data_IF_163249824118
#
_entry.id   IF_163249824118
#
_cell.length_a   1.000
_cell.length_b   1.000
_cell.length_c   1.000
_cell.angle_alpha   90.00
_cell.angle_beta   90.00
_cell.angle_gamma   90.00
#
_symmetry.space_group_name_H-M   'P 1'
#
loop_
_entity.id
_entity.type
_entity.pdbx_description
1 polymer ?
#
# COMPACT_ATOMS: atom_id res chain seq x y z
N UNK A 1 38.50 -23.57 -56.92
CA UNK A 1 39.02 -24.79 -55.61
C UNK A 1 38.84 -23.15 -54.30
N UNK A 2 38.17 -23.35 -53.69
CA UNK A 2 36.51 -24.36 -52.99
C UNK A 2 37.09 -24.44 -51.92
N UNK A 3 35.92 -24.11 -51.35
CA UNK A 3 35.07 -24.43 -49.90
C UNK A 3 36.40 -24.14 -48.68
N UNK A 4 35.60 -23.54 -47.76
CA UNK A 4 34.51 -24.02 -46.99
C UNK A 4 34.09 -24.52 -45.68
N UNK A 5 33.78 -24.25 -44.71
CA UNK A 5 32.79 -24.73 -43.88
C UNK A 5 33.21 -24.22 -42.13
N UNK A 6 32.16 -23.19 -42.59
CA UNK A 6 32.13 -22.86 -40.77
C UNK A 6 30.62 -23.68 -40.15
N UNK A 7 31.05 -24.43 -38.95
CA UNK A 7 30.32 -25.22 -38.11
C UNK A 7 30.01 -24.99 -37.10
N UNK A 8 28.63 -25.51 -36.50
CA UNK A 8 27.58 -24.40 -35.62
C UNK A 8 27.60 -24.97 -34.44
N UNK A 9 27.17 -25.07 -33.19
CA UNK A 9 26.32 -25.48 -32.19
C UNK A 9 26.58 -24.90 -30.73
N UNK A 10 25.59 -24.34 -30.66
CA UNK A 10 24.21 -24.42 -30.25
C UNK A 10 23.64 -23.34 -29.85
N UNK A 11 22.41 -22.73 -29.73
CA UNK A 11 21.43 -21.96 -28.79
C UNK A 11 20.74 -22.83 -27.95
N UNK A 12 20.72 -21.98 -26.70
CA UNK A 12 19.40 -21.53 -26.12
C UNK A 12 19.78 -20.65 -25.41
N UNK A 13 19.04 -19.49 -25.31
CA UNK A 13 17.37 -19.89 -25.18
C UNK A 13 16.75 -19.81 -23.78
N UNK A 14 17.27 -18.70 -23.15
CA UNK A 14 16.18 -18.17 -21.97
C UNK A 14 16.35 -16.57 -21.63
N UNK A 15 15.93 -15.66 -22.63
CA UNK A 15 14.82 -14.55 -22.08
C UNK A 15 13.66 -15.58 -21.33
N UNK A 16 14.23 -14.29 -19.92
CA UNK A 16 13.38 -14.48 -19.04
C UNK A 16 12.48 -13.19 -19.23
N UNK A 17 10.86 -13.75 -20.19
CA UNK A 17 9.90 -13.08 -20.53
C UNK A 17 9.32 -12.16 -18.94
N UNK A 18 9.70 -11.40 -18.68
CA UNK A 18 9.05 -10.57 -17.99
C UNK A 18 7.72 -10.19 -18.94
N UNK A 19 6.48 -10.66 -18.38
CA UNK A 19 5.50 -10.25 -18.67
C UNK A 19 4.94 -8.98 -18.38
N UNK A 20 5.45 -8.14 -19.16
CA UNK A 20 4.55 -6.63 -19.06
C UNK A 20 3.30 -7.35 -19.39
N UNK A 21 2.11 -6.75 -18.22
CA UNK A 21 0.61 -6.72 -18.51
C UNK A 21 0.58 -5.90 -19.77
N UNK A 22 -0.10 -6.85 -20.50
CA UNK A 22 -0.32 -5.81 -21.67
C UNK A 22 -2.03 -5.78 -21.74
N UNK A 23 -2.06 -4.29 -21.68
CA UNK A 23 -3.18 -3.24 -21.80
C UNK A 23 -3.96 -3.33 -20.66
N UNK A 24 -3.75 -3.45 -19.23
CA UNK A 24 -4.84 -3.29 -18.74
C UNK A 24 -5.98 -2.18 -18.57
N UNK A 25 -7.46 -2.00 -18.67
CA UNK A 25 -8.31 -1.05 -18.68
C UNK A 25 -9.16 -1.08 -17.88
N UNK A 26 -9.57 0.27 -17.80
CA UNK A 26 -11.02 0.32 -16.72
C UNK A 26 -12.10 1.03 -17.69
N UNK A 27 -13.26 0.74 -17.64
CA UNK A 27 -14.65 1.69 -17.78
C UNK A 27 -14.36 2.81 -17.58
N UNK A 28 -14.68 3.91 -18.10
CA UNK A 28 -15.28 5.49 -18.01
C UNK A 28 -16.43 5.23 -16.45
N UNK A 29 -16.52 5.69 -16.01
CA UNK A 29 -17.10 5.76 -14.89
C UNK A 29 -17.25 7.09 -13.60
N UNK A 30 -18.05 7.77 -13.01
CA UNK A 30 -18.34 8.72 -12.19
C UNK A 30 -18.01 8.28 -10.96
N UNK A 31 -16.85 8.16 -9.71
CA UNK A 31 -17.17 7.80 -8.77
C UNK A 31 -17.39 8.66 -7.50
N UNK A 32 -17.79 9.60 -8.06
CA UNK A 32 -18.45 11.07 -6.99
C UNK A 32 -19.31 11.63 -8.02
N UNK A 33 -20.27 11.95 -7.31
CA UNK A 33 -20.83 13.18 -8.30
C UNK A 33 -22.19 13.37 -6.82
N UNK A 34 -21.51 14.41 -5.74
CA UNK A 34 -22.51 15.69 -4.82
C UNK A 34 -22.12 17.07 -4.70
N UNK A 35 -22.64 18.10 -4.30
CA UNK A 35 -22.79 19.38 -4.05
C UNK A 35 -21.98 20.16 -4.94
N UNK A 36 -21.69 19.89 -6.06
CA UNK A 36 -21.04 20.56 -6.97
C UNK A 36 -19.04 19.93 -7.08
N UNK A 37 -19.55 18.90 -6.82
CA UNK A 37 -17.99 17.84 -6.80
C UNK A 37 -18.17 16.70 -7.31
N UNK A 38 -17.50 17.05 -8.48
CA UNK A 38 -17.54 15.43 -9.54
C UNK A 38 -16.11 14.82 -9.61
N UNK A 39 -16.09 13.76 -9.74
CA UNK A 39 -14.90 12.65 -10.30
C UNK A 39 -15.02 11.55 -10.61
N UNK A 40 -14.38 11.41 -12.09
CA UNK A 40 -14.61 10.70 -13.36
C UNK A 40 -13.55 10.42 -13.36
N UNK A 41 -13.71 8.61 -13.52
CA UNK A 41 -12.27 7.91 -13.37
C UNK A 41 -12.70 7.63 -15.25
N UNK A 42 -11.52 7.63 -15.66
CA UNK A 42 -11.41 8.04 -17.47
C UNK A 42 -10.59 6.89 -17.73
N UNK A 43 -9.55 6.33 -17.23
CA UNK A 43 -8.49 5.77 -18.21
C UNK A 43 -7.64 5.05 -16.89
N UNK A 44 -7.06 3.98 -17.01
CA UNK A 44 -5.78 3.14 -16.54
C UNK A 44 -4.33 3.00 -17.44
N UNK A 45 -3.54 4.14 -16.53
CA UNK A 45 -2.53 4.38 -17.25
C UNK A 45 -1.16 4.00 -16.60
N UNK A 46 -0.16 3.59 -17.86
CA UNK A 46 1.19 3.01 -17.05
C UNK A 46 1.91 4.16 -17.65
N UNK A 47 2.58 5.03 -16.43
CA UNK A 47 4.08 5.92 -16.56
C UNK A 47 5.03 5.21 -16.71
N UNK A 48 6.29 5.41 -16.97
CA UNK A 48 7.44 4.78 -16.74
C UNK A 48 8.21 5.03 -15.45
N UNK A 49 7.35 5.91 -15.11
CA UNK A 49 8.51 6.90 -13.62
C UNK A 49 7.78 6.51 -12.72
N UNK A 50 6.35 6.57 -12.72
CA UNK A 50 5.26 6.46 -11.49
C UNK A 50 4.49 4.93 -11.45
N UNK A 51 4.52 4.59 -12.53
CA UNK A 51 3.89 2.91 -12.45
C UNK A 51 2.67 3.00 -12.91
N UNK A 52 1.72 2.31 -12.44
CA UNK A 52 0.45 1.82 -13.02
C UNK A 52 -0.43 2.60 -12.07
N UNK A 53 -1.63 3.50 -12.45
CA UNK A 53 -2.42 4.94 -12.30
C UNK A 53 -3.64 4.62 -12.91
N UNK A 54 -4.91 5.57 -12.03
CA UNK A 54 -5.73 6.05 -12.49
C UNK A 54 -6.15 7.40 -13.01
N UNK A 55 -6.36 7.93 -14.37
CA UNK A 55 -6.05 9.31 -14.79
C UNK A 55 -7.67 9.56 -14.12
N UNK A 56 -8.04 10.76 -13.29
CA UNK A 56 -8.96 11.48 -12.89
C UNK A 56 -9.64 12.68 -13.92
N UNK A 57 -10.68 12.77 -14.42
CA UNK A 57 -11.29 13.94 -14.31
C UNK A 57 -11.89 14.39 -12.97
N UNK A 58 -11.23 15.95 -12.32
CA UNK A 58 -12.22 16.52 -11.63
C UNK A 58 -12.82 17.61 -11.88
N UNK A 59 -13.94 17.86 -11.37
CA UNK A 59 -14.99 19.08 -11.77
C UNK A 59 -15.36 19.85 -10.38
N UNK A 60 -15.17 21.45 -10.14
CA UNK A 60 -15.23 21.66 -9.19
C UNK A 60 -15.98 22.53 -9.40
N UNK A 61 -16.87 22.94 -9.63
CA UNK A 61 -18.66 24.26 -9.81
C UNK A 61 -19.23 24.42 -8.37
N UNK A 62 -18.33 24.56 -7.29
CA UNK A 62 -18.64 25.30 -6.04
C UNK A 62 -17.96 26.39 -6.17
N UNK A 63 -17.98 27.54 -5.36
CA UNK A 63 -17.82 28.69 -5.13
C UNK A 63 -16.12 28.74 -4.69
N UNK A 64 -15.34 27.42 -4.10
CA UNK A 64 -14.26 28.01 -3.25
C UNK A 64 -13.62 27.24 -3.72
N UNK A 65 -12.00 26.87 -3.95
CA UNK A 65 -11.26 26.21 -4.30
C UNK A 65 -11.07 25.40 -3.55
N UNK A 66 -10.55 23.61 -3.90
CA UNK A 66 -10.81 22.55 -2.87
C UNK A 66 -9.84 22.02 -3.63
N UNK A 67 -9.58 21.09 -2.58
CA UNK A 67 -8.30 20.29 -2.59
C UNK A 67 -8.44 18.58 -2.90
N UNK A 68 -8.98 17.50 -3.69
CA UNK A 68 -8.92 16.46 -3.51
C UNK A 68 -8.39 15.54 -3.28
N UNK A 69 -8.35 14.81 -1.96
CA UNK A 69 -7.12 13.36 -2.16
C UNK A 69 -7.81 12.01 -1.84
N UNK A 70 -7.40 11.16 -1.62
CA UNK A 70 -7.53 9.71 -0.82
C UNK A 70 -7.12 9.65 1.23
N UNK A 71 -8.62 9.14 1.46
CA UNK A 71 -8.36 9.03 2.71
C UNK A 71 -7.74 7.45 2.82
N UNK A 72 -8.15 6.51 1.43
CA UNK A 72 -7.41 5.12 1.49
C UNK A 72 -7.28 5.00 0.17
N UNK A 73 -6.74 3.71 -0.09
CA UNK A 73 -6.39 3.53 -1.33
C UNK A 73 -6.44 2.29 -1.51
N UNK A 74 -6.77 1.04 -2.03
CA UNK A 74 -6.81 -0.31 -1.65
C UNK A 74 -6.95 -1.00 -3.44
N UNK A 75 -5.58 -1.94 -3.26
CA UNK A 75 -5.66 -2.56 -4.83
C UNK A 75 -5.67 -3.83 -4.32
N UNK A 76 -6.91 -4.73 -5.09
CA UNK A 76 -6.77 -6.28 -4.44
C UNK A 76 -7.04 -6.77 -3.74
N UNK A 77 -7.23 -6.06 -2.58
CA UNK A 77 -7.80 -5.72 -0.92
C UNK A 77 -6.23 -5.61 -0.06
N UNK A 78 -4.82 -5.00 -0.52
CA UNK A 78 -4.32 -4.48 0.36
C UNK A 78 -4.30 -3.03 -0.06
N UNK A 79 -4.23 -2.43 1.17
CA UNK A 79 -3.81 -0.81 1.74
C UNK A 79 -2.67 -0.66 0.92
N UNK A 80 -2.84 0.29 0.04
CA UNK A 80 -1.78 1.27 -0.54
C UNK A 80 -1.67 2.45 -0.77
N UNK A 81 -0.50 3.02 -0.02
CA UNK A 81 -0.58 4.26 0.36
C UNK A 81 -0.69 5.06 -0.97
N UNK A 82 -1.42 6.41 -1.30
CA UNK A 82 -1.42 6.90 -2.22
C UNK A 82 -0.66 8.46 -1.65
N UNK A 83 0.03 9.21 -2.28
CA UNK A 83 0.48 10.43 -2.31
C UNK A 83 -0.51 11.68 -3.05
N UNK A 84 -1.87 10.77 -3.31
CA UNK A 84 -2.78 11.87 -4.50
C UNK A 84 -3.74 12.92 -3.65
N UNK A 85 -2.63 14.60 -3.97
CA UNK A 85 -3.58 14.98 -3.82
C UNK A 85 -3.60 16.50 -5.33
N UNK A 86 -4.88 16.94 -5.74
CA UNK A 86 -5.29 17.92 -6.98
C UNK A 86 -5.96 19.22 -5.91
N UNK A 87 -5.47 20.38 -6.28
CA UNK A 87 -6.41 21.21 -5.85
C UNK A 87 -6.75 21.40 -7.44
N UNK A 88 -8.13 22.01 -7.53
CA UNK A 88 -9.38 22.53 -8.56
C UNK A 88 -9.44 23.76 -7.90
N UNK A 89 -9.67 24.87 -8.97
CA UNK A 89 -9.53 25.79 -8.60
C UNK A 89 -11.27 26.15 -8.77
N UNK A 90 -12.17 26.98 -7.81
CA UNK A 90 -13.51 27.34 -8.17
C UNK A 90 -13.99 27.54 -9.46
N UNK A 91 -15.00 26.56 -10.23
CA UNK A 91 -15.65 26.82 -11.71
C UNK A 91 -14.79 26.23 -12.72
N UNK A 92 -13.74 25.26 -11.76
CA UNK A 92 -12.82 24.58 -13.13
C UNK A 92 -12.67 23.36 -13.24
N UNK A 93 -11.98 22.38 -13.89
CA UNK A 93 -11.44 21.07 -13.87
C UNK A 93 -9.99 20.93 -13.91
N UNK A 94 -9.83 20.12 -13.40
CA UNK A 94 -8.52 19.13 -13.66
C UNK A 94 -8.84 17.79 -14.30
N UNK A 95 -7.45 17.04 -14.84
CA UNK A 95 -7.21 16.30 -14.85
C UNK A 95 -5.70 16.23 -14.28
N UNK A 96 -6.07 14.64 -13.43
CA UNK A 96 -4.83 14.06 -12.66
C UNK A 96 -5.15 12.47 -12.43
N UNK A 97 -3.87 11.89 -11.96
CA UNK A 97 -3.59 10.19 -11.72
C UNK A 97 -3.26 10.13 -10.02
N UNK A 98 -3.95 9.01 -9.99
CA UNK A 98 -4.03 8.41 -8.83
C UNK A 98 -2.98 7.46 -9.04
N UNK A 99 -1.93 7.79 -9.04
CA UNK A 99 -0.90 6.46 -9.10
C UNK A 99 -1.03 5.27 -8.03
N UNK A 100 -0.93 4.01 -8.24
CA UNK A 100 -0.20 3.05 -7.37
C UNK A 100 0.83 2.90 -6.78
N UNK A 101 1.06 2.90 -5.63
CA UNK A 101 2.53 2.59 -5.92
C UNK A 101 2.96 1.33 -5.84
N UNK A 102 4.12 1.41 -6.84
CA UNK A 102 5.25 0.49 -7.83
C UNK A 102 5.63 -0.65 -6.60
N UNK A 103 6.21 -0.04 -5.15
CA UNK A 103 6.90 -0.50 -4.53
C UNK A 103 5.95 -1.13 -3.85
N UNK A 104 4.69 -1.34 -3.35
CA UNK A 104 4.31 -1.78 -2.43
C UNK A 104 3.34 -2.72 -3.18
N UNK A 105 2.47 -2.54 -4.34
CA UNK A 105 2.04 -3.57 -5.24
C UNK A 105 2.90 -4.62 -5.75
N UNK A 106 4.47 -4.45 -5.74
CA UNK A 106 5.49 -5.08 -5.71
C UNK A 106 5.50 -6.02 -4.62
N UNK A 107 5.69 -5.34 -3.06
CA UNK A 107 5.58 -6.20 -1.92
C UNK A 107 4.50 -6.73 -1.47
N UNK A 108 2.86 -6.39 -2.04
CA UNK A 108 1.91 -7.07 -1.92
C UNK A 108 2.01 -8.15 -2.57
N UNK A 109 3.19 -8.70 -3.92
CA UNK A 109 3.37 -9.43 -4.88
C UNK A 109 1.96 -9.45 -5.84
N UNK A 110 1.49 -7.71 -6.27
CA UNK A 110 0.46 -7.79 -7.20
C UNK A 110 0.98 -7.48 -8.40
N UNK A 111 0.76 -8.38 -9.73
CA UNK A 111 1.29 -7.64 -11.09
C UNK A 111 -0.12 -7.96 -11.84
N UNK A 112 -1.17 -8.04 -11.41
CA UNK A 112 -2.18 -7.88 -12.03
C UNK A 112 -3.79 -7.10 -11.17
N UNK A 113 -3.34 -5.73 -11.25
CA UNK A 113 -4.54 -5.03 -10.86
C UNK A 113 -5.33 -5.09 -11.41
N UNK A 114 -6.71 -5.65 -10.40
CA UNK A 114 -8.14 -5.83 -10.99
C UNK A 114 -9.13 -5.63 -10.39
N UNK A 115 -8.89 -4.70 -8.83
CA UNK A 115 -10.08 -4.12 -8.29
C UNK A 115 -8.86 -2.99 -7.52
N UNK A 116 -9.38 -1.53 -7.89
CA UNK A 116 -9.13 -0.34 -7.05
C UNK A 116 -10.49 -0.15 -6.34
N UNK A 117 -10.23 0.14 -4.50
CA UNK A 117 -11.00 0.73 -4.41
C UNK A 117 -10.89 1.86 -3.60
N UNK A 118 -11.15 3.25 -3.52
CA UNK A 118 -10.68 4.27 -3.38
C UNK A 118 -11.81 5.19 -2.19
N UNK A 119 -11.21 5.51 -1.17
CA UNK A 119 -12.16 6.77 0.01
C UNK A 119 -11.80 8.40 -0.46
N UNK A 120 -12.24 8.64 -0.47
CA UNK A 120 -12.15 10.13 -1.47
C UNK A 120 -12.48 11.24 0.27
N UNK A 121 -11.61 12.44 -0.38
CA UNK A 121 -11.20 13.13 0.82
C UNK A 121 -11.59 14.60 -0.06
N UNK A 122 -12.61 15.67 -0.08
CA UNK A 122 -12.08 16.89 0.10
C UNK A 122 -12.09 17.91 0.97
N UNK A 123 -11.25 19.23 0.60
CA UNK A 123 -10.99 20.05 1.66
C UNK A 123 -10.89 21.35 0.92
N UNK A 124 -11.22 22.43 1.45
CA UNK A 124 -10.97 24.08 1.48
C UNK A 124 -9.68 23.89 0.97
N UNK A 125 -8.89 24.34 -0.09
CA UNK A 125 -7.76 24.75 -0.41
C UNK A 125 -6.83 25.58 0.46
N UNK A 126 -7.75 26.46 0.87
CA UNK A 126 -7.15 27.99 1.37
C UNK A 126 -7.27 27.53 2.91
N UNK A 127 -8.43 26.97 3.60
CA UNK A 127 -8.08 26.46 5.24
C UNK A 127 -8.29 25.34 5.45
N UNK A 128 -8.45 24.15 4.45
CA UNK A 128 -8.11 22.71 4.95
C UNK A 128 -9.49 22.53 5.84
N UNK A 129 -10.44 23.01 5.87
CA UNK A 129 -11.95 22.50 6.28
C UNK A 129 -12.29 21.70 5.60
N UNK A 130 -12.43 20.54 6.11
CA UNK A 130 -13.21 19.36 5.66
C UNK A 130 -14.50 19.92 4.82
N UNK A 131 -14.64 19.18 3.51
CA UNK A 131 -15.76 19.59 2.83
C UNK A 131 -16.67 18.00 2.66
N UNK A 132 -15.77 16.73 2.61
CA UNK A 132 -16.51 15.25 2.99
C UNK A 132 -15.55 14.77 2.95
N UNK A 133 -15.35 13.58 3.92
CA UNK A 133 -14.17 11.99 3.62
C UNK A 133 -15.11 11.09 3.70
N UNK A 134 -14.09 9.81 3.58
CA UNK A 134 -14.39 8.96 3.33
C UNK A 134 -15.66 8.25 1.78
N UNK A 135 -15.40 9.12 1.08
CA UNK A 135 -16.31 8.77 -0.01
C UNK A 135 -16.02 7.40 -1.31
N UNK A 136 -16.56 6.35 -0.53
CA UNK A 136 -15.68 4.95 -1.45
C UNK A 136 -16.69 5.09 -2.87
N UNK A 137 -15.66 4.78 -3.21
CA UNK A 137 -15.97 4.28 -4.80
C UNK A 137 -14.72 2.63 -5.24
N UNK A 138 -15.53 2.14 -6.15
CA UNK A 138 -14.78 1.15 -6.58
C UNK A 138 -14.73 1.05 -7.88
N UNK A 139 -13.51 0.58 -8.31
CA UNK A 139 -13.08 0.58 -10.10
C UNK A 139 -12.69 -0.43 -10.10
N UNK A 140 -13.45 -1.93 -11.21
CA UNK A 140 -12.62 -2.99 -11.74
C UNK A 140 -12.18 -2.72 -12.93
N UNK A 141 -10.91 -3.69 -13.21
CA UNK A 141 -10.08 -3.05 -14.52
C UNK A 141 -10.80 -4.69 -15.26
N UNK A 142 -10.34 -4.64 -16.54
CA UNK A 142 -10.02 -5.75 -17.20
C UNK A 142 -9.17 -6.81 -17.09
N UNK A 143 -8.80 -6.81 -15.80
CA UNK A 143 -7.69 -8.37 -15.10
C UNK A 143 -8.56 -8.54 -13.50
N UNK A 144 -9.76 -7.98 -13.59
CA UNK A 144 -10.46 -8.42 -12.26
C UNK A 144 -10.61 -10.01 -12.10
N UNK A 145 -11.41 -11.01 -13.38
CA UNK A 145 -11.06 -12.16 -13.33
C UNK A 145 -9.51 -12.75 -12.99
N UNK A 146 -8.53 -12.49 -13.41
CA UNK A 146 -7.29 -12.89 -13.04
C UNK A 146 -6.72 -12.07 -12.26
N UNK A 147 -7.72 -11.41 -11.18
CA UNK A 147 -6.21 -10.30 -10.04
C UNK A 147 -5.59 -11.67 -9.12
N UNK A 148 -4.35 -10.89 -8.89
CA UNK A 148 -3.59 -11.40 -7.97
C UNK A 148 -4.32 -11.41 -6.32
N UNK A 149 -4.38 -12.49 -5.50
CA UNK A 149 -5.00 -12.91 -3.99
C UNK A 149 -4.01 -13.13 -3.36
N UNK A 150 -3.39 -13.60 -3.96
CA UNK A 150 -2.40 -14.22 -2.50
C UNK A 150 -1.74 -13.43 -1.61
N UNK A 151 -2.08 -14.17 -0.15
CA UNK A 151 -1.47 -13.13 0.96
C UNK A 151 0.03 -13.33 1.09
N UNK A 152 0.74 -12.41 0.78
CA UNK A 152 2.34 -12.44 1.48
C UNK A 152 2.51 -12.30 2.47
N UNK A 153 2.02 -13.20 3.74
CA UNK A 153 2.46 -14.12 4.69
C UNK A 153 3.15 -15.14 5.29
N UNK A 154 4.24 -14.93 4.64
CA UNK A 154 5.65 -15.90 4.89
C UNK A 154 6.19 -14.83 6.20
N UNK A 155 5.90 -15.46 7.29
CA UNK A 155 6.78 -15.35 8.44
C UNK A 155 6.15 -15.83 9.44
N UNK A 156 6.39 -15.53 10.84
CA UNK A 156 6.18 -15.99 11.98
C UNK A 156 4.36 -15.39 12.59
N UNK A 157 3.76 -16.01 12.97
CA UNK A 157 2.30 -15.27 13.36
C UNK A 157 2.80 -14.86 14.68
N UNK A 158 2.53 -13.37 15.08
CA UNK A 158 3.03 -13.00 16.00
C UNK A 158 1.35 -12.66 17.04
N UNK A 159 0.78 -12.19 16.16
CA UNK A 159 -0.92 -11.67 16.79
C UNK A 159 -2.21 -12.63 15.86
N UNK A 160 -2.70 -13.23 16.29
CA UNK A 160 -4.08 -13.84 16.12
C UNK A 160 -5.54 -13.75 17.18
N UNK A 161 -6.18 -12.82 17.38
CA UNK A 161 -7.34 -12.69 17.85
C UNK A 161 -7.84 -11.53 17.06
N UNK A 162 -9.26 -12.25 17.78
CA UNK A 162 -10.27 -10.69 17.31
C UNK A 162 -10.51 -10.70 15.89
N UNK A 163 -10.30 -11.87 15.19
CA UNK A 163 -10.51 -11.66 13.90
C UNK A 163 -9.10 -10.89 12.99
N UNK A 164 -8.73 -9.96 14.14
CA UNK A 164 -6.97 -9.68 13.55
C UNK A 164 -6.06 -10.78 13.25
N UNK A 165 -4.74 -10.88 12.60
CA UNK A 165 -4.47 -11.69 12.36
C UNK A 165 -3.13 -10.43 12.07
N UNK A 166 -1.44 -11.26 12.94
CA UNK A 166 -0.18 -10.02 12.09
C UNK A 166 1.11 -11.02 11.89
N UNK A 167 1.56 -10.94 10.75
CA UNK A 167 2.63 -12.03 10.38
C UNK A 167 3.76 -11.37 10.73
N UNK A 168 5.18 -11.28 10.95
CA UNK A 168 6.16 -11.00 11.07
C UNK A 168 7.64 -11.85 10.18
N UNK A 169 8.17 -10.88 9.74
CA UNK A 169 9.44 -11.08 9.30
C UNK A 169 10.52 -10.39 9.34
N UNK A 170 11.48 -10.49 9.70
CA UNK A 170 12.90 -9.68 9.46
C UNK A 170 13.62 -9.85 8.00
N UNK A 171 13.51 -8.38 7.95
CA UNK A 171 14.71 -8.19 6.74
C UNK A 171 15.92 -7.46 6.57
N UNK A 172 16.57 -8.02 5.64
CA UNK A 172 18.25 -7.29 6.31
C UNK A 172 18.70 -6.30 4.93
N UNK A 173 19.53 -5.37 4.88
CA UNK A 173 19.98 -4.41 4.72
C UNK A 173 19.77 -4.37 2.82
N UNK A 174 19.65 -5.53 2.31
CA UNK A 174 20.14 -5.71 1.25
C UNK A 174 18.70 -5.94 0.64
N UNK A 175 17.71 -6.04 1.25
CA UNK A 175 16.27 -5.22 1.36
C UNK A 175 15.42 -4.47 0.28
N UNK A 176 14.22 -4.30 0.04
CA UNK A 176 14.22 -3.10 -0.68
C UNK A 176 13.47 -1.71 0.99
N UNK A 177 13.34 -2.73 2.19
CA UNK A 177 13.41 -2.29 3.80
C UNK A 177 14.10 -1.37 4.43
N UNK A 178 15.47 -2.06 3.58
CA UNK A 178 16.68 -1.91 4.21
C UNK A 178 16.83 -2.81 5.51
N UNK A 179 17.47 -2.62 6.82
CA UNK A 179 17.32 -4.05 7.82
C UNK A 179 16.06 -3.34 8.88
N UNK A 180 14.81 -4.32 8.97
CA UNK A 180 13.55 -3.44 9.32
C UNK A 180 12.61 -4.74 9.73
N UNK A 181 11.58 -4.64 10.36
CA UNK A 181 10.57 -5.53 10.27
C UNK A 181 9.45 -6.01 9.38
N UNK A 182 8.96 -6.57 8.48
CA UNK A 182 8.01 -6.38 8.09
C UNK A 182 6.35 -6.81 8.64
N UNK A 183 5.85 -6.50 8.51
CA UNK A 183 4.72 -7.07 9.10
C UNK A 183 3.26 -6.98 8.09
N UNK A 184 2.95 -8.57 7.52
CA UNK A 184 1.49 -8.67 6.93
C UNK A 184 0.78 -8.65 8.11
N UNK A 185 -0.69 -7.89 7.62
CA UNK A 185 -1.76 -7.66 8.90
C UNK A 185 -3.01 -7.82 7.64
N UNK A 186 -3.80 -9.32 8.60
CA UNK A 186 -5.29 -9.05 8.07
C UNK A 186 -6.16 -8.41 8.66
N UNK A 187 -7.56 -8.03 8.16
CA UNK A 187 -8.35 -7.68 9.28
C UNK A 187 -9.98 -7.96 8.80
N UNK A 188 -10.50 -9.08 9.83
CA UNK A 188 -11.54 -9.58 9.20
C UNK A 188 -12.62 -9.23 10.50
N UNK A 189 -12.05 -8.06 11.23
CA UNK A 189 -12.82 -8.03 12.71
C UNK A 189 -14.34 -7.06 12.70
N UNK A 190 -14.73 -6.93 11.53
CA UNK A 190 -15.75 -5.85 10.86
C UNK A 190 -15.76 -4.56 11.59
N UNK A 191 -14.46 -4.12 11.45
CA UNK A 191 -14.59 -2.63 11.88
C UNK A 191 -13.01 -2.53 11.15
N UNK A 192 -12.83 -1.02 10.69
CA UNK A 192 -11.73 -0.34 10.24
C UNK A 192 -10.58 -0.16 11.72
N UNK A 193 -9.32 -0.68 11.15
CA UNK A 193 -8.41 -0.58 13.34
C UNK A 193 -7.39 0.30 12.38
N UNK A 194 -6.36 0.64 13.08
CA UNK A 194 -5.00 0.99 13.61
C UNK A 194 -4.64 0.23 14.13
N UNK A 195 -3.24 0.11 13.89
CA UNK A 195 -2.29 -0.80 14.95
C UNK A 195 -1.01 -0.06 14.79
N UNK A 196 -0.24 0.19 15.66
CA UNK A 196 1.00 0.56 16.28
C UNK A 196 1.49 0.15 16.97
N UNK A 197 3.27 0.35 17.25
CA UNK A 197 4.12 -0.48 17.82
C UNK A 197 5.08 1.01 19.03
N UNK A 198 4.64 0.92 20.40
CA UNK A 198 5.14 1.91 21.22
C UNK A 198 6.47 1.48 21.56
N UNK A 199 6.72 0.31 21.72
CA UNK A 199 7.32 -0.47 23.17
C UNK A 199 8.20 -1.69 22.44
N UNK A 200 9.32 -1.52 21.88
CA UNK A 200 10.10 -2.22 21.10
C UNK A 200 11.50 -2.65 22.08
N UNK A 201 11.81 -4.23 22.22
CA UNK A 201 13.27 -4.09 21.81
C UNK A 201 13.86 -5.09 20.99
N UNK A 202 14.97 -4.57 20.32
CA UNK A 202 16.21 -5.51 19.72
C UNK A 202 17.07 -5.90 20.35
N UNK A 203 17.52 -7.07 20.24
CA UNK A 203 18.72 -8.15 21.30
C UNK A 203 18.89 -7.83 22.45
N UNK A 204 17.80 -7.88 23.20
CA UNK A 204 17.76 -6.44 24.54
C UNK A 204 17.93 -4.97 24.60
N UNK A 205 17.92 -4.56 23.81
CA UNK A 205 18.24 -3.65 23.80
C UNK A 205 16.95 -2.55 23.31
N UNK A 206 16.50 -1.83 24.49
CA UNK A 206 15.51 -0.80 24.03
C UNK A 206 15.52 -0.04 22.89
N UNK A 207 14.23 -0.05 22.08
CA UNK A 207 14.37 1.03 20.40
C UNK A 207 13.34 1.75 20.47
N UNK A 208 13.34 2.50 19.88
CA UNK A 208 12.63 3.44 19.41
C UNK A 208 11.98 3.25 17.93
N UNK A 209 10.45 2.36 18.01
CA UNK A 209 10.10 1.64 16.68
C UNK A 209 9.42 3.21 16.27
N UNK A 210 9.56 3.03 14.50
CA UNK A 210 8.80 3.88 13.79
C UNK A 210 7.41 3.08 13.11
N UNK A 211 6.12 2.80 13.75
CA UNK A 211 5.15 1.88 13.21
C UNK A 211 4.01 2.70 13.49
N UNK A 212 3.15 2.19 12.51
CA UNK A 212 1.75 2.89 13.00
C UNK A 212 1.32 2.26 11.17
N UNK A 213 0.41 1.80 11.09
CA UNK A 213 -0.69 1.58 10.03
C UNK A 213 -2.44 0.75 10.16
N UNK A 214 -2.95 0.84 8.80
CA UNK A 214 -4.15 0.86 8.95
C UNK A 214 -4.70 -0.44 8.58
N UNK A 215 -5.26 -0.76 8.72
CA UNK A 215 -6.41 -1.87 7.94
C UNK A 215 -7.65 -2.07 8.05
N UNK A 216 -8.09 -1.77 6.91
CA UNK A 216 -9.43 -1.52 6.44
C UNK A 216 -10.44 -2.90 6.96
N UNK A 217 -11.65 -3.09 7.11
CA UNK A 217 -12.31 -4.62 7.06
C UNK A 217 -12.34 -5.49 6.07
N UNK A 218 -12.17 -6.43 6.38
CA UNK A 218 -11.93 -7.29 4.71
C UNK A 218 -10.33 -7.09 4.16
N UNK A 219 -9.58 -6.44 4.70
CA UNK A 219 -8.68 -6.36 4.33
C UNK A 219 -7.20 -6.33 4.54
N UNK A 220 -5.84 -5.95 4.09
CA UNK A 220 -4.97 -6.51 4.10
C UNK A 220 -4.02 -5.24 4.07
N UNK A 221 -2.60 -5.30 5.15
CA UNK A 221 -1.70 -4.11 4.75
C UNK A 221 -0.33 -4.88 4.67
N UNK A 222 1.31 -4.45 4.28
CA UNK A 222 2.38 -4.79 4.23
C UNK A 222 3.04 -3.75 4.73
N UNK A 223 3.48 -3.22 5.88
CA UNK A 223 4.37 -2.21 6.46
C UNK A 223 5.51 -2.90 7.25
N UNK A 224 6.48 -1.81 7.61
CA UNK A 224 7.70 -1.48 8.15
C UNK A 224 7.45 -1.26 9.31
N UNK A 225 8.34 -2.07 10.07
CA UNK A 225 8.55 -0.94 11.47
C UNK A 225 9.53 -0.94 10.78
N UNK A 226 10.11 0.78 10.73
CA UNK A 226 11.05 1.40 10.51
C UNK A 226 11.98 1.76 12.10
N UNK A 227 13.21 1.04 11.89
CA UNK A 227 14.27 0.87 13.10
C UNK A 227 15.52 2.11 12.63
N UNK A 228 16.07 2.99 13.42
CA UNK A 228 16.47 4.08 13.18
C UNK A 228 18.19 3.60 12.80
N UNK A 229 18.76 4.02 11.67
CA UNK A 229 20.17 3.20 11.44
C UNK A 229 21.14 3.91 12.07
N UNK A 230 21.06 5.08 13.12
CA UNK A 230 21.83 5.54 14.03
C UNK A 230 21.63 4.49 15.31
N UNK A 231 20.39 4.21 15.59
CA UNK A 231 19.93 3.74 17.16
C UNK A 231 20.43 2.20 17.34
N UNK A 232 20.47 1.49 16.24
CA UNK A 232 21.05 0.55 15.70
C UNK A 232 22.76 0.53 15.62
N UNK A 233 23.45 1.51 15.79
CA UNK A 233 24.75 1.77 15.67
C UNK A 233 25.18 1.77 16.92
N UNK A 234 24.13 2.62 17.55
CA UNK A 234 24.61 3.24 19.22
C UNK A 234 24.67 1.90 20.14
N UNK A 235 23.47 0.80 19.72
CA UNK A 235 23.26 -0.39 20.78
C UNK A 235 24.55 -1.54 19.56
N UNK A 236 25.20 -1.29 18.81
CA UNK A 236 25.90 -1.95 18.45
C UNK A 236 25.50 -3.21 17.58
N UNK A 237 24.07 -3.07 17.41
CA UNK A 237 23.14 -4.10 16.30
C UNK A 237 23.76 -4.12 14.97
N UNK A 238 24.25 -5.09 14.83
CA UNK A 238 24.87 -5.32 13.41
C UNK A 238 23.84 -6.45 12.88
N UNK A 239 23.09 -7.32 13.11
CA UNK A 239 21.95 -8.23 13.12
C UNK A 239 20.57 -8.23 13.85
N UNK A 240 19.32 -7.92 13.64
CA UNK A 240 18.24 -8.40 14.29
C UNK A 240 17.88 -9.66 14.85
N UNK A 241 18.49 -10.45 15.57
CA UNK A 241 18.24 -11.48 16.23
C UNK A 241 17.21 -12.02 16.97
N UNK A 242 16.84 -10.90 18.15
CA UNK A 242 15.43 -11.34 19.10
C UNK A 242 14.81 -10.10 18.79
N UNK A 243 13.58 -10.43 18.50
CA UNK A 243 12.87 -8.91 18.71
C UNK A 243 11.83 -9.50 20.19
N UNK A 244 11.46 -8.03 20.82
CA UNK A 244 10.48 -8.47 21.30
C UNK A 244 9.27 -7.11 21.08
N UNK A 245 8.20 -7.19 21.11
CA UNK A 245 6.97 -5.88 20.71
C UNK A 245 6.04 -6.21 21.43
N UNK A 246 5.12 -5.01 21.73
CA UNK A 246 3.63 -4.85 21.89
C UNK A 246 2.89 -4.28 20.65
N UNK A 247 1.69 -4.95 19.85
CA UNK A 247 0.80 -4.38 19.46
C UNK A 247 -0.27 -3.52 20.34
N UNK A 248 -0.49 -2.51 19.90
CA UNK A 248 -1.72 -1.34 20.07
C UNK A 248 -2.67 -1.27 19.25
N UNK A 249 -3.52 -1.81 19.60
CA UNK A 249 -5.02 -2.29 18.36
C UNK A 249 -5.90 -1.38 18.50
N UNK A 250 -6.52 -0.20 18.15
CA UNK A 250 -7.46 0.75 18.00
C UNK A 250 -8.12 0.62 16.83
N UNK A 251 -9.45 1.24 17.28
CA UNK A 251 -10.61 1.80 16.60
C UNK A 251 -10.32 2.99 15.72
N UNK A 252 -10.17 2.55 14.18
CA UNK A 252 -9.85 4.03 13.40
C UNK A 252 -10.91 5.17 13.13
N UNK A 253 -12.34 4.90 13.52
CA UNK A 253 -13.47 5.86 13.46
C UNK A 253 -13.21 6.67 15.40
N UNK A 254 -12.88 5.85 16.25
CA UNK A 254 -13.71 6.60 17.31
C UNK A 254 -12.24 6.72 18.53
N UNK A 255 -10.87 6.14 17.86
CA UNK A 255 -9.44 5.87 18.85
C UNK A 255 -9.97 5.09 19.97
N UNK A 256 -10.61 4.55 20.18
CA UNK A 256 -10.87 3.90 21.21
C UNK A 256 -10.20 2.63 21.16
N UNK A 257 -9.08 1.93 22.11
CA UNK A 257 -8.53 0.88 22.38
C UNK A 257 -8.97 0.01 21.95
N UNK A 258 -8.78 -1.01 21.21
CA UNK A 258 -9.63 -2.30 20.74
C UNK A 258 -8.60 -3.37 21.95
N UNK A 259 -7.37 -3.23 21.73
CA UNK A 259 -6.58 -3.82 22.75
C UNK A 259 -5.25 -3.89 22.09
N UNK A 260 -4.44 -4.13 23.92
CA UNK A 260 -3.26 -3.82 23.79
C UNK A 260 -2.66 -5.75 23.67
N UNK A 261 -1.76 -6.25 22.73
CA UNK A 261 -1.13 -7.27 23.29
C UNK A 261 -0.44 -7.50 24.64
N UNK A 262 -0.62 -8.62 24.52
CA UNK A 262 0.25 -9.10 25.48
C UNK A 262 2.58 -9.18 25.11
N UNK A 263 3.43 -9.33 25.75
CA UNK A 263 4.66 -9.40 25.15
C UNK A 263 4.90 -9.87 23.86
N UNK A 264 4.73 -9.89 22.89
CA UNK A 264 5.03 -10.81 21.98
C UNK A 264 6.81 -10.89 21.17
N UNK A 265 7.66 -12.07 21.54
CA UNK A 265 8.89 -12.39 21.34
C UNK A 265 8.92 -13.53 20.00
N UNK A 266 9.93 -12.84 18.74
CA UNK A 266 10.20 -14.00 17.89
C UNK A 266 11.71 -13.52 17.35
N UNK A 267 12.03 -14.45 16.87
CA UNK A 267 13.88 -14.30 16.21
C UNK A 267 13.45 -14.20 14.72
N UNK A 268 14.85 -13.60 14.33
CA UNK A 268 14.98 -13.51 13.18
C UNK A 268 15.32 -14.94 12.22
N UNK A 269 14.38 -14.96 11.19
CA UNK A 269 14.77 -16.12 10.48
C UNK A 269 16.04 -15.89 9.44
#
# INVERSE_FOLDING_TARGET
SGDGAQDASGGNGGGSSSGKSAGVTIEEQVLYDEDGIKITAKEYVTDSIWGDGIKVLLENDTENDIMISCDALIVNDYMIHDLFASDVAAGKKANSTIYLASSELKAAGIDNVGRIEIYFHASDSDSYENIFSGAYAEIETSAVDNMDTRANDDGMELYNEGDIRIVGKTVDENSFWGTAILLYIENHSGRNVGISVDDMSVNGFMMTPYFSTEAYDGKMSLDDITLMSSELKENGIETIEDVELKFHIYDLESYETITDSDIITFTAQ
#
